data_IF_900732190710
#
_entry.id   IF_900732190710
#
_cell.length_a   1.000
_cell.length_b   1.000
_cell.length_c   1.000
_cell.angle_alpha   90.00
_cell.angle_beta   90.00
_cell.angle_gamma   90.00
#
_symmetry.space_group_name_H-M   'P 1'
#
loop_
_entity.id
_entity.type
_entity.pdbx_description
1 polymer ?
#
# COMPACT_ATOMS: atom_id res chain seq x y z
N UNK A 1 8.93 2.02 22.29
CA UNK A 1 9.71 2.53 20.91
C UNK A 1 10.19 1.86 20.36
N UNK A 2 10.99 0.80 20.69
CA UNK A 2 11.34 -0.30 19.81
C UNK A 2 10.71 -1.22 18.71
N UNK A 3 9.40 -1.60 18.85
CA UNK A 3 8.29 -2.39 18.03
C UNK A 3 8.54 -1.51 16.37
N UNK A 4 8.67 -0.22 16.22
CA UNK A 4 8.52 0.69 15.39
C UNK A 4 9.75 0.21 14.15
N UNK A 5 10.71 0.07 14.59
CA UNK A 5 12.11 0.36 13.81
C UNK A 5 12.27 -0.79 13.45
N UNK A 6 11.43 -2.01 14.35
CA UNK A 6 11.62 -3.19 14.00
C UNK A 6 10.62 -3.65 12.76
N UNK A 7 9.03 -2.90 12.56
CA UNK A 7 8.16 -2.76 11.82
C UNK A 7 8.92 -2.36 10.34
N UNK A 8 9.16 -0.87 10.93
CA UNK A 8 10.23 -0.63 9.38
C UNK A 8 10.89 -1.34 8.52
N UNK A 9 12.00 -1.62 9.32
CA UNK A 9 12.63 -2.90 9.00
C UNK A 9 12.40 -3.99 8.17
N UNK A 10 11.35 -5.03 8.97
CA UNK A 10 10.60 -5.90 8.37
C UNK A 10 9.97 -5.34 7.02
N UNK A 11 9.34 -4.42 6.86
CA UNK A 11 8.50 -4.06 5.87
C UNK A 11 9.43 -3.18 4.94
N UNK A 12 10.68 -2.66 5.34
CA UNK A 12 11.64 -2.29 4.13
C UNK A 12 12.09 -4.14 3.61
N UNK A 13 12.60 -4.99 4.20
CA UNK A 13 12.79 -6.11 3.55
C UNK A 13 11.64 -6.74 2.60
N UNK A 14 10.47 -6.92 3.22
CA UNK A 14 9.36 -7.18 2.44
C UNK A 14 9.06 -6.94 1.26
N UNK A 15 9.22 -5.34 0.86
CA UNK A 15 9.47 -4.34 -0.29
C UNK A 15 10.09 -4.95 -1.23
N UNK A 16 11.51 -5.44 -0.44
CA UNK A 16 12.32 -5.96 -1.72
C UNK A 16 12.37 -6.82 -2.15
N UNK A 17 11.52 -8.11 -1.49
CA UNK A 17 10.87 -9.37 -1.78
C UNK A 17 10.05 -9.75 -2.66
N UNK A 18 8.66 -8.47 -2.57
CA UNK A 18 7.82 -8.58 -2.59
C UNK A 18 7.68 -7.99 -4.19
N UNK A 19 6.56 -8.59 -5.26
CA UNK A 19 6.47 -7.77 -6.64
C UNK A 19 5.58 -6.77 -6.59
N UNK A 20 5.86 -5.40 -6.82
CA UNK A 20 5.45 -4.34 -6.69
C UNK A 20 3.79 -4.46 -7.50
N UNK A 21 3.22 -5.30 -7.66
CA UNK A 21 1.88 -5.60 -8.23
C UNK A 21 0.95 -6.35 -7.03
N UNK A 22 1.66 -6.43 -5.84
CA UNK A 22 0.64 -7.13 -5.09
C UNK A 22 0.13 -6.93 -4.07
N UNK A 23 -0.94 -6.84 -3.80
CA UNK A 23 -2.44 -6.38 -3.19
C UNK A 23 -1.80 -6.61 -1.57
N UNK A 24 -1.04 -7.22 -1.03
CA UNK A 24 -0.45 -7.27 -0.14
C UNK A 24 0.09 -5.90 0.27
N UNK A 25 1.17 -5.03 -0.46
CA UNK A 25 1.17 -3.51 -0.20
C UNK A 25 0.57 -2.66 0.26
N UNK A 26 -0.68 -2.85 -0.30
CA UNK A 26 -1.54 -1.50 0.11
C UNK A 26 -1.90 -1.62 1.26
N UNK A 27 -1.70 -3.18 2.08
CA UNK A 27 -1.95 -3.55 3.19
C UNK A 27 -1.22 -3.15 4.05
N UNK A 28 0.11 -3.40 4.04
CA UNK A 28 1.36 -3.36 4.29
C UNK A 28 1.30 -1.84 4.55
N UNK A 29 1.09 -0.79 3.53
CA UNK A 29 0.99 0.38 3.73
C UNK A 29 0.40 0.97 4.88
N UNK A 30 -1.23 0.38 5.06
CA UNK A 30 -2.32 0.63 5.96
C UNK A 30 -1.71 0.58 7.05
N UNK A 31 -0.95 -0.56 7.99
CA UNK A 31 -0.45 -0.92 8.66
C UNK A 31 0.51 -0.34 9.41
N UNK A 32 1.13 0.14 8.39
CA UNK A 32 2.48 1.00 8.89
C UNK A 32 1.49 2.59 9.15
N UNK A 33 0.78 2.76 8.55
CA UNK A 33 0.27 4.41 8.89
C UNK A 33 -0.71 4.58 10.22
N UNK A 34 -1.01 2.89 10.59
CA UNK A 34 -1.96 2.87 12.12
C UNK A 34 -0.87 3.02 13.12
N UNK A 35 0.66 2.24 12.76
CA UNK A 35 1.54 2.33 13.59
C UNK A 35 2.36 3.48 13.75
N UNK A 36 2.31 4.60 12.87
CA UNK A 36 2.88 5.63 13.02
C UNK A 36 1.68 6.78 13.56
N UNK A 37 0.30 6.46 13.56
CA UNK A 37 -0.43 6.77 14.38
C UNK A 37 -0.32 6.46 15.78
N UNK A 38 -0.07 5.31 16.45
CA UNK A 38 0.09 4.81 17.89
C UNK A 38 1.27 5.04 18.16
N UNK A 39 2.46 5.60 17.49
CA UNK A 39 3.29 6.82 18.15
C UNK A 39 3.41 8.24 17.85
N UNK A 40 2.31 8.52 17.56
CA UNK A 40 2.29 9.99 17.68
C UNK A 40 2.82 10.80 16.39
N UNK A 41 3.36 10.06 15.65
CA UNK A 41 4.06 10.58 14.23
C UNK A 41 2.59 10.73 13.39
N UNK A 42 1.95 11.87 12.99
CA UNK A 42 0.75 12.16 12.51
C UNK A 42 1.25 12.07 10.83
N UNK A 43 2.48 12.85 10.98
CA UNK A 43 2.54 13.34 9.36
C UNK A 43 3.04 11.78 8.82
N UNK A 44 4.07 10.86 9.41
CA UNK A 44 4.69 9.42 8.71
C UNK A 44 3.32 8.81 8.66
N UNK A 45 1.96 8.91 9.52
CA UNK A 45 0.99 8.04 9.23
C UNK A 45 0.41 8.37 7.58
N UNK A 46 0.50 10.09 7.65
CA UNK A 46 -0.89 10.45 6.52
C UNK A 46 0.41 9.96 5.80
N UNK A 47 1.79 10.10 5.27
CA UNK A 47 2.55 9.69 4.31
C UNK A 47 1.86 8.12 3.83
N UNK A 48 2.25 6.97 4.59
CA UNK A 48 1.69 5.76 4.66
C UNK A 48 0.44 5.33 4.43
N UNK A 49 -0.63 6.46 4.72
CA UNK A 49 -2.02 6.16 4.36
C UNK A 49 -2.53 6.65 2.77
N UNK A 50 -1.77 7.35 2.71
CA UNK A 50 -1.65 8.32 1.30
C UNK A 50 -0.88 7.00 0.18
N UNK A 51 0.41 6.06 0.67
CA UNK A 51 0.66 5.33 -0.37
C UNK A 51 -0.03 4.49 -0.64
N UNK A 52 -0.46 3.92 0.63
CA UNK A 52 -1.77 2.86 0.46
C UNK A 52 -3.15 2.55 -0.53
N UNK A 53 -3.14 4.22 -0.60
CA UNK A 53 -4.40 4.42 -1.37
C UNK A 53 -3.66 4.93 -2.96
N UNK A 54 -2.59 4.76 -3.19
CA UNK A 54 -2.36 5.25 -4.31
C UNK A 54 -2.17 3.97 -5.02
N UNK A 55 -1.44 2.87 -4.06
CA UNK A 55 -1.61 1.56 -4.61
C UNK A 55 -3.00 1.06 -5.46
N UNK A 56 -3.82 1.04 -4.15
CA UNK A 56 -4.87 0.79 -4.59
C UNK A 56 -6.01 1.21 -5.38
N UNK A 57 -5.50 2.24 -5.51
CA UNK A 57 -6.24 3.14 -6.86
C UNK A 57 -5.54 2.72 -8.01
N UNK A 58 -4.27 3.06 -8.06
CA UNK A 58 -3.50 2.21 -9.30
C UNK A 58 -4.26 0.38 -9.46
N UNK A 59 -4.66 -0.39 -8.01
CA UNK A 59 -4.74 -1.40 -9.11
C UNK A 59 -6.49 -1.09 -9.29
N UNK A 60 -7.03 -0.12 -8.69
CA UNK A 60 -8.57 -0.09 -9.00
C UNK A 60 -8.33 0.16 -10.77
N UNK A 61 -7.66 1.04 -10.78
CA UNK A 61 -7.21 1.78 -12.58
C UNK A 61 -6.90 0.73 -13.30
N UNK A 62 -6.16 0.20 -12.95
CA UNK A 62 -5.72 -1.46 -13.97
C UNK A 62 -6.95 -2.60 -13.89
N UNK A 63 -7.56 -2.59 -13.35
CA UNK A 63 -8.69 -3.25 -13.24
C UNK A 63 -9.98 -2.97 -14.49
N UNK A 64 -10.34 -1.45 -14.07
CA UNK A 64 -10.99 -0.40 -15.11
C UNK A 64 -10.82 -0.96 -16.43
N UNK A 65 -9.47 -0.38 -16.57
CA UNK A 65 -8.98 -0.70 -18.37
C UNK A 65 -9.48 -2.40 -18.83
N UNK A 66 -9.58 -3.23 -17.45
CA UNK A 66 -9.83 -4.32 -18.35
C UNK A 66 -11.13 -4.56 -19.25
N UNK A 67 -12.12 -4.22 -18.46
CA UNK A 67 -13.50 -4.00 -18.43
C UNK A 67 -13.89 -3.54 -20.21
N UNK A 68 -13.04 -2.81 -20.49
CA UNK A 68 -13.70 -1.78 -21.64
C UNK A 68 -13.38 -2.71 -22.72
N UNK A 69 -12.43 -3.50 -23.11
CA UNK A 69 -12.69 -4.05 -24.67
C UNK A 69 -13.47 -5.29 -24.90
N UNK A 70 -14.71 -5.62 -23.62
CA UNK A 70 -15.04 -6.89 -24.07
C UNK A 70 -16.57 -6.48 -24.37
N UNK A 71 -16.68 -5.24 -24.35
CA UNK A 71 -18.16 -4.14 -24.85
C UNK A 71 -18.28 -4.15 -26.80
N UNK A 72 -17.50 -4.20 -27.46
CA UNK A 72 -16.87 -4.16 -29.24
C UNK A 72 -16.91 -5.25 -30.07
N UNK A 73 -17.64 -5.91 -29.84
CA UNK A 73 -17.91 -7.38 -30.84
C UNK A 73 -19.12 -7.63 -30.72
N UNK A 74 -20.30 -6.98 -31.20
CA UNK A 74 -21.61 -7.25 -32.07
C UNK A 74 -21.99 -6.13 -32.93
#
# INVERSE_FOLDING_TARGET
MGKLDLAERYFTRLLNELPPNDSLLGKLYKDLGELASLTGDYDKSVQWHQKSLALKDSNILAGLFHDDERSNSI
#
